data_IF_143341719647
#
_entry.id   IF_143341719647
#
_cell.length_a   1.000
_cell.length_b   1.000
_cell.length_c   1.000
_cell.angle_alpha   90.00
_cell.angle_beta   90.00
_cell.angle_gamma   90.00
#
_symmetry.space_group_name_H-M   'P 1'
#
loop_
_entity.id
_entity.type
_entity.pdbx_description
1 polymer ?
#
# COMPACT_ATOMS: atom_id res chain seq x y z
N UNK A 1 17.69 -6.39 10.08
CA UNK A 1 16.98 -7.52 10.40
C UNK A 1 17.70 -8.63 9.20
N UNK A 2 18.82 -9.54 9.83
CA UNK A 2 18.76 -10.56 8.46
C UNK A 2 17.98 -11.66 8.34
N UNK A 3 17.25 -12.09 7.28
CA UNK A 3 16.10 -12.86 7.44
C UNK A 3 16.72 -13.93 7.17
N UNK A 4 17.59 -14.60 6.33
CA UNK A 4 18.34 -15.81 5.85
C UNK A 4 19.14 -16.57 6.80
N UNK A 5 18.87 -16.07 8.20
CA UNK A 5 19.04 -16.75 9.38
C UNK A 5 18.20 -17.60 10.06
N UNK A 6 16.85 -16.93 9.46
CA UNK A 6 15.45 -17.69 9.85
C UNK A 6 14.73 -18.28 9.46
N UNK A 7 14.42 -17.56 7.75
CA UNK A 7 14.05 -17.82 6.72
C UNK A 7 14.39 -18.31 5.17
N UNK A 8 13.95 -18.98 4.42
CA UNK A 8 14.52 -18.78 2.97
C UNK A 8 14.07 -18.24 2.03
N UNK A 9 14.27 -16.57 2.93
CA UNK A 9 13.64 -15.30 1.63
C UNK A 9 14.91 -14.33 1.18
N UNK A 10 15.02 -13.56 0.69
CA UNK A 10 16.24 -12.77 -0.03
C UNK A 10 15.81 -11.03 0.58
N UNK A 11 14.53 -11.02 1.15
CA UNK A 11 14.34 -9.62 1.85
C UNK A 11 12.71 -9.55 2.11
N UNK A 12 12.33 -8.55 2.78
CA UNK A 12 10.34 -8.93 2.94
C UNK A 12 10.29 -7.11 2.67
N UNK A 13 9.04 -6.83 2.72
CA UNK A 13 8.52 -5.56 2.89
C UNK A 13 8.59 -4.85 3.94
N UNK A 14 8.93 -2.88 4.02
CA UNK A 14 9.15 -2.71 5.02
C UNK A 14 7.25 -2.79 5.36
N UNK A 15 6.73 -3.39 5.38
CA UNK A 15 5.14 -3.17 5.57
C UNK A 15 4.16 -4.56 5.96
N UNK A 16 5.00 -4.79 7.05
CA UNK A 16 4.33 -6.11 7.70
C UNK A 16 2.66 -5.35 8.35
N UNK A 17 2.05 -6.37 8.24
CA UNK A 17 0.51 -6.42 8.95
C UNK A 17 0.75 -7.65 10.15
N UNK A 18 -0.45 -6.99 11.61
CA UNK A 18 -0.27 -8.01 12.74
C UNK A 18 -1.60 -8.20 13.06
N UNK A 19 -1.86 -9.68 13.38
CA UNK A 19 -3.34 -9.78 14.15
C UNK A 19 -2.92 -9.36 15.73
N UNK A 20 -4.42 -9.14 16.16
CA UNK A 20 -4.20 -8.85 17.37
C UNK A 20 -3.49 -9.20 18.58
N UNK A 21 -3.12 -10.58 18.59
CA UNK A 21 -1.98 -11.41 19.64
C UNK A 21 -0.93 -10.97 19.47
N UNK A 22 -0.33 -10.00 18.37
CA UNK A 22 0.89 -9.84 17.85
C UNK A 22 1.78 -10.74 17.05
N UNK A 23 0.85 -11.36 16.22
CA UNK A 23 1.31 -12.65 14.97
C UNK A 23 1.96 -11.15 14.07
N UNK A 24 2.80 -11.65 13.85
CA UNK A 24 3.43 -10.53 12.23
C UNK A 24 3.32 -10.94 11.41
N UNK A 25 2.30 -10.86 9.98
CA UNK A 25 2.64 -10.96 8.43
C UNK A 25 3.49 -10.10 7.60
N UNK A 26 4.39 -10.58 6.62
CA UNK A 26 4.89 -10.34 5.75
C UNK A 26 4.95 -10.82 4.70
N UNK A 27 5.67 -10.18 3.14
CA UNK A 27 5.71 -11.00 1.99
C UNK A 27 7.34 -10.41 1.66
N UNK A 28 8.14 -11.82 0.86
CA UNK A 28 9.51 -11.82 0.42
C UNK A 28 9.55 -12.49 -0.11
N UNK A 29 10.73 -12.08 -0.99
CA UNK A 29 10.80 -13.11 -2.45
C UNK A 29 11.97 -13.97 -1.75
N UNK A 30 11.50 -14.95 -3.04
CA UNK A 30 13.02 -16.13 -3.10
C UNK A 30 13.49 -16.55 -4.72
N UNK A 31 14.62 -16.16 -4.60
CA UNK A 31 15.08 -16.74 -5.97
C UNK A 31 15.93 -18.10 -6.04
N UNK A 32 15.51 -18.89 -6.97
CA UNK A 32 16.15 -20.29 -6.74
C UNK A 32 16.20 -20.24 -8.55
N UNK A 33 16.48 -21.86 -8.57
CA UNK A 33 16.89 -22.72 -9.67
C UNK A 33 15.65 -22.51 -10.51
N UNK A 34 14.91 -22.60 -9.88
CA UNK A 34 13.61 -22.93 -10.89
C UNK A 34 12.80 -21.71 -10.81
N UNK A 35 13.24 -20.62 -10.81
CA UNK A 35 12.54 -19.29 -10.50
C UNK A 35 12.22 -18.57 -9.51
N UNK A 36 11.57 -17.60 -9.39
CA UNK A 36 11.47 -16.34 -8.57
C UNK A 36 9.85 -16.64 -7.81
N UNK A 37 9.90 -16.66 -6.33
CA UNK A 37 8.45 -16.94 -5.59
C UNK A 37 8.50 -15.58 -4.79
N UNK A 38 7.12 -15.54 -4.11
CA UNK A 38 6.55 -14.67 -3.31
C UNK A 38 6.50 -15.18 -1.79
N UNK A 39 6.64 -15.15 -1.32
CA UNK A 39 6.52 -16.26 0.22
C UNK A 39 5.44 -15.13 1.34
N UNK A 40 4.55 -15.68 1.39
CA UNK A 40 4.13 -15.40 2.79
C UNK A 40 5.09 -15.57 4.21
N UNK A 41 5.17 -14.57 4.78
CA UNK A 41 5.81 -15.00 6.31
C UNK A 41 5.02 -14.53 7.13
N UNK A 42 5.16 -15.41 7.86
CA UNK A 42 4.28 -15.26 9.34
C UNK A 42 5.18 -15.60 10.45
N UNK A 43 5.40 -14.40 11.77
CA UNK A 43 6.17 -14.48 12.72
C UNK A 43 4.87 -14.46 13.95
N UNK A 44 5.03 -15.35 14.93
CA UNK A 44 4.83 -15.57 15.91
C UNK A 44 5.08 -14.43 16.90
N UNK A 45 3.71 -14.25 18.21
CA UNK A 45 3.66 -13.13 18.64
C UNK A 45 4.60 -13.41 19.90
N UNK A 46 5.58 -14.46 20.45
CA UNK A 46 5.98 -14.90 21.80
C UNK A 46 7.50 -14.96 21.41
N UNK A 47 8.03 -13.58 22.66
CA UNK A 47 9.46 -13.82 22.37
C UNK A 47 9.85 -14.63 24.01
N UNK A 48 10.36 -15.58 23.50
CA UNK A 48 10.54 -16.53 24.92
C UNK A 48 11.70 -15.29 25.52
N UNK A 49 12.49 -14.83 25.24
CA UNK A 49 14.13 -14.00 25.55
C UNK A 49 13.61 -12.20 24.86
N UNK A 50 14.33 -11.54 25.47
CA UNK A 50 13.82 -10.01 25.33
C UNK A 50 14.70 -9.71 24.14
N UNK A 51 15.86 -10.71 24.02
CA UNK A 51 17.16 -10.94 22.56
C UNK A 51 16.22 -11.33 21.36
N UNK A 52 15.15 -12.06 21.44
CA UNK A 52 14.35 -12.48 20.57
C UNK A 52 14.13 -11.70 19.26
N UNK A 53 13.79 -11.82 18.23
CA UNK A 53 13.79 -10.85 16.90
C UNK A 53 12.75 -11.61 15.95
N UNK A 54 13.12 -12.79 15.46
CA UNK A 54 12.00 -13.39 13.95
C UNK A 54 12.11 -14.96 14.71
N UNK A 55 12.48 -15.72 15.88
CA UNK A 55 12.64 -16.62 16.20
C UNK A 55 11.11 -17.41 15.77
N UNK A 56 10.84 -18.34 15.18
CA UNK A 56 9.88 -18.98 14.81
C UNK A 56 8.90 -18.58 13.57
N UNK A 57 9.87 -17.02 12.88
CA UNK A 57 9.50 -17.16 11.83
C UNK A 57 9.06 -18.56 10.42
N UNK A 58 7.94 -18.52 10.24
CA UNK A 58 7.87 -19.59 9.10
C UNK A 58 7.32 -18.94 7.76
N UNK A 59 7.59 -19.62 6.51
CA UNK A 59 6.95 -19.68 5.08
C UNK A 59 5.56 -20.30 5.18
N UNK A 60 4.63 -19.50 5.37
CA UNK A 60 3.47 -20.77 5.31
C UNK A 60 2.72 -20.52 3.70
N UNK A 61 3.13 -19.86 2.96
CA UNK A 61 2.94 -20.07 1.40
C UNK A 61 3.74 -19.34 0.24
N UNK A 62 4.03 -20.01 -0.61
CA UNK A 62 4.83 -19.85 -1.87
C UNK A 62 4.14 -19.56 -3.07
N UNK A 63 3.96 -18.21 -3.85
CA UNK A 63 3.27 -18.55 -5.30
C UNK A 63 4.55 -18.35 -6.17
N UNK A 64 4.37 -19.14 -6.53
CA UNK A 64 5.23 -18.66 -8.31
C UNK A 64 5.32 -17.65 -9.10
N UNK A 65 6.21 -16.63 -9.15
CA UNK A 65 6.14 -15.91 -10.32
C UNK A 65 5.06 -16.17 -11.65
N UNK A 66 4.45 -15.47 -12.02
CA UNK A 66 4.32 -15.70 -13.89
C UNK A 66 5.14 -15.98 -14.37
N UNK A 67 6.39 -15.07 -14.64
CA UNK A 67 7.38 -14.65 -15.32
C UNK A 67 8.45 -15.25 -14.34
N UNK A 68 9.42 -16.16 -15.14
CA UNK A 68 10.59 -17.08 -13.49
C UNK A 68 11.43 -15.88 -13.48
N UNK A 69 11.86 -14.85 -14.37
CA UNK A 69 13.04 -14.51 -14.35
C UNK A 69 12.86 -12.70 -14.32
N UNK A 70 11.38 -12.44 -14.34
CA UNK A 70 11.02 -11.03 -14.17
C UNK A 70 9.54 -11.18 -13.29
N UNK A 71 10.14 -11.44 -12.03
CA UNK A 71 8.86 -11.06 -10.66
C UNK A 71 8.50 -9.31 -10.84
N UNK A 72 7.30 -9.19 -10.37
CA UNK A 72 7.05 -8.39 -10.16
C UNK A 72 7.12 -7.52 -8.84
N UNK A 73 8.12 -6.50 -8.63
CA UNK A 73 8.05 -5.60 -7.78
C UNK A 73 7.01 -5.21 -7.20
N UNK A 74 6.61 -5.20 -5.51
CA UNK A 74 5.42 -5.41 -4.40
C UNK A 74 6.16 -4.21 -3.46
N UNK A 75 5.45 -3.72 -3.08
CA UNK A 75 5.86 -2.58 -1.75
C UNK A 75 4.78 -3.26 -0.39
N UNK A 76 3.72 -3.54 -0.39
CA UNK A 76 2.84 -3.73 0.46
C UNK A 76 1.99 -4.99 0.00
N UNK A 77 0.95 -5.42 0.79
CA UNK A 77 -0.24 -6.35 0.82
C UNK A 77 -1.28 -5.99 1.07
N UNK A 78 -2.30 -7.18 0.93
CA UNK A 78 -3.41 -7.14 1.46
C UNK A 78 -3.39 -7.76 2.83
N UNK A 79 -4.11 -7.83 3.90
CA UNK A 79 -4.61 -8.46 4.59
C UNK A 79 -6.07 -8.54 5.35
N UNK A 80 -6.70 -9.54 5.31
CA UNK A 80 -8.05 -9.46 5.96
C UNK A 80 -7.81 -10.65 7.19
N UNK A 81 -9.41 -10.66 7.74
CA UNK A 81 -9.37 -11.42 9.43
C UNK A 81 -8.62 -13.18 8.66
N UNK A 82 -9.72 -13.79 7.74
CA UNK A 82 -8.92 -14.93 6.88
C UNK A 82 -8.14 -15.04 5.86
N UNK A 83 -7.11 -14.17 5.12
CA UNK A 83 -6.96 -14.41 3.95
C UNK A 83 -5.63 -12.88 3.99
N UNK A 84 -5.09 -13.36 2.90
CA UNK A 84 -3.90 -12.44 2.64
C UNK A 84 -4.09 -12.34 1.14
N UNK A 85 -3.88 -10.90 0.95
CA UNK A 85 -3.70 -10.82 -1.00
C UNK A 85 -2.46 -10.13 -1.28
N UNK A 86 -2.23 -11.04 -1.92
CA UNK A 86 -0.63 -10.34 -3.16
C UNK A 86 -1.41 -10.13 -4.36
N UNK A 87 -0.77 -8.60 -4.25
CA UNK A 87 -1.22 -7.49 -5.70
C UNK A 87 0.13 -7.94 -6.88
N UNK A 88 0.35 -9.18 -7.99
CA UNK A 88 0.94 -9.33 -8.80
C UNK A 88 1.03 -8.19 -9.51
N UNK A 89 1.52 -7.17 -10.07
CA UNK A 89 1.48 -5.83 -10.85
C UNK A 89 2.44 -5.74 -11.94
N UNK A 90 2.05 -5.03 -12.96
CA UNK A 90 3.35 -4.92 -14.21
C UNK A 90 3.99 -4.20 -13.83
N UNK A 91 5.22 -4.18 -12.58
CA UNK A 91 6.49 -3.62 -12.93
C UNK A 91 7.22 -4.54 -12.25
N UNK A 92 7.97 -4.58 -13.54
CA UNK A 92 8.88 -5.36 -12.91
C UNK A 92 9.97 -6.16 -12.77
N UNK A 93 10.59 -6.84 -12.15
CA UNK A 93 11.78 -6.76 -11.87
C UNK A 93 12.79 -7.56 -13.19
N UNK A 94 13.75 -7.51 -13.45
CA UNK A 94 14.23 -8.40 -14.74
C UNK A 94 15.91 -8.94 -13.60
N UNK A 95 15.79 -9.66 -13.36
CA UNK A 95 16.98 -10.28 -12.17
C UNK A 95 17.83 -10.65 -13.17
N UNK A 96 17.79 -10.56 -13.95
CA UNK A 96 19.32 -10.57 -15.07
C UNK A 96 19.86 -9.31 -14.98
N UNK A 97 19.39 -8.44 -15.64
CA UNK A 97 19.94 -6.98 -15.15
C UNK A 97 20.17 -6.78 -14.01
N UNK A 98 19.73 -7.40 -13.05
CA UNK A 98 20.22 -7.29 -11.33
C UNK A 98 21.22 -7.52 -11.30
N UNK A 99 21.32 -9.17 -11.50
CA UNK A 99 22.41 -9.66 -11.26
C UNK A 99 23.99 -9.16 -11.91
N UNK A 100 23.68 -8.72 -13.23
CA UNK A 100 24.78 -8.21 -13.91
C UNK A 100 24.89 -6.77 -13.73
N UNK A 101 23.98 -6.24 -13.08
CA UNK A 101 24.27 -4.30 -12.25
C UNK A 101 25.42 -3.90 -12.24
N UNK A 102 26.35 -4.59 -10.76
CA UNK A 102 27.56 -4.70 -10.77
C UNK A 102 28.72 -4.41 -11.56
N UNK A 103 28.62 -5.42 -12.28
CA UNK A 103 29.46 -5.31 -13.95
C UNK A 103 29.45 -4.62 -14.88
N UNK A 104 28.18 -4.17 -15.05
CA UNK A 104 27.53 -2.93 -15.88
C UNK A 104 27.88 -1.63 -15.25
N UNK A 105 28.28 -1.30 -14.47
CA UNK A 105 27.92 -0.20 -13.38
C UNK A 105 26.65 0.66 -13.44
N UNK A 106 25.66 -0.34 -13.16
CA UNK A 106 24.00 -0.09 -13.62
C UNK A 106 23.54 -0.03 -11.94
N UNK A 107 22.37 1.06 -11.33
CA UNK A 107 21.68 0.67 -10.27
C UNK A 107 21.05 -0.46 -10.36
N UNK A 108 20.30 -0.95 -9.06
CA UNK A 108 19.64 -1.77 -9.02
C UNK A 108 18.04 -2.04 -9.84
N UNK A 109 17.75 -0.14 -9.21
CA UNK A 109 16.41 0.11 -9.82
C UNK A 109 16.23 0.41 -11.75
N UNK A 110 17.58 0.23 -12.42
CA UNK A 110 17.68 0.20 -13.88
C UNK A 110 17.31 -1.39 -14.40
N UNK A 111 16.98 -2.71 -13.34
CA UNK A 111 16.32 -3.49 -13.54
C UNK A 111 14.81 -3.39 -13.06
N UNK A 112 13.94 -2.52 -12.80
CA UNK A 112 12.77 -2.60 -12.51
C UNK A 112 12.03 -1.42 -13.72
N UNK A 113 11.29 -2.01 -14.18
CA UNK A 113 10.36 -1.35 -15.25
C UNK A 113 9.13 -1.39 -15.35
N UNK A 114 8.39 -0.76 -15.64
CA UNK A 114 6.94 -0.83 -15.92
C UNK A 114 6.67 -1.49 -17.06
N UNK A 115 5.64 -2.48 -17.39
CA UNK A 115 5.31 -3.73 -18.46
C UNK A 115 3.85 -3.76 -18.80
N UNK A 116 3.29 -2.78 -19.45
CA UNK A 116 2.11 -2.59 -19.32
C UNK A 116 1.27 -3.59 -19.91
N UNK A 117 2.05 -4.35 -20.77
CA UNK A 117 1.44 -5.72 -21.33
C UNK A 117 1.06 -6.79 -20.65
N UNK A 118 1.66 -6.91 -19.64
CA UNK A 118 0.95 -7.90 -18.27
C UNK A 118 -0.09 -7.00 -18.00
N UNK A 119 -1.08 -8.31 -17.47
CA UNK A 119 -2.25 -7.49 -16.07
C UNK A 119 -1.92 -7.80 -15.36
N UNK A 120 -2.45 -6.92 -14.20
CA UNK A 120 -2.33 -7.23 -12.61
C UNK A 120 -3.61 -8.48 -11.99
N UNK A 121 -2.62 -9.19 -11.40
CA UNK A 121 -3.19 -10.37 -10.62
C UNK A 121 -3.29 -10.15 -9.32
N UNK A 122 -4.57 -10.72 -8.75
CA UNK A 122 -4.68 -10.69 -7.45
C UNK A 122 -4.61 -12.44 -6.96
N UNK A 123 -3.77 -12.50 -6.11
CA UNK A 123 -3.60 -13.90 -5.38
C UNK A 123 -4.16 -14.09 -3.67
N UNK A 124 -5.00 -14.74 -3.82
CA UNK A 124 -5.76 -14.77 -2.37
C UNK A 124 -5.28 -15.87 -1.74
N UNK A 125 -5.04 -15.76 0.06
CA UNK A 125 -4.37 -17.04 0.08
C UNK A 125 -4.99 -16.69 1.96
N UNK A 126 -5.56 -18.29 1.77
CA UNK A 126 -6.38 -18.35 3.31
C UNK A 126 -4.76 -18.31 4.65
N UNK A 127 -4.98 -17.62 5.06
CA UNK A 127 -4.37 -17.09 6.20
C UNK A 127 -4.02 -18.19 7.71
N UNK A 128 -4.90 -19.01 7.76
CA UNK A 128 -5.13 -19.97 8.02
C UNK A 128 -4.28 -21.40 8.12
N UNK A 129 -4.96 -21.83 6.92
CA UNK A 129 -4.27 -23.17 6.18
C UNK A 129 -2.92 -22.86 5.25
N UNK A 130 -2.33 -21.51 4.94
CA UNK A 130 -1.37 -21.45 4.05
C UNK A 130 -1.81 -21.64 1.95
N UNK A 131 -3.10 -22.20 2.03
CA UNK A 131 -3.47 -22.69 0.90
C UNK A 131 -3.75 -21.43 0.04
N UNK A 132 -3.09 -21.62 -1.26
CA UNK A 132 -3.48 -20.47 -2.17
C UNK A 132 -5.02 -21.06 -2.96
N UNK A 133 -5.92 -19.90 -2.63
CA UNK A 133 -7.32 -20.29 -3.40
C UNK A 133 -7.29 -20.08 -4.84
N UNK A 134 -7.92 -20.98 -5.73
CA UNK A 134 -8.16 -21.22 -7.12
C UNK A 134 -8.49 -20.21 -8.06
N UNK A 135 -8.95 -19.09 -7.23
CA UNK A 135 -9.63 -17.82 -7.83
C UNK A 135 -8.42 -17.31 -8.73
N UNK A 136 -8.81 -16.88 -10.15
CA UNK A 136 -7.75 -16.36 -11.10
C UNK A 136 -8.18 -14.88 -11.54
N UNK A 137 -8.35 -14.09 -10.33
CA UNK A 137 -8.41 -12.83 -10.16
C UNK A 137 -7.50 -12.10 -11.29
N UNK A 138 -8.14 -10.87 -12.51
CA UNK A 138 -7.08 -10.27 -12.59
C UNK A 138 -7.51 -8.68 -12.94
N UNK A 139 -7.15 -7.64 -13.30
CA UNK A 139 -7.26 -6.49 -14.03
C UNK A 139 -6.48 -5.66 -14.78
N UNK A 140 -7.04 -4.86 -15.31
CA UNK A 140 -6.13 -3.64 -16.18
C UNK A 140 -4.44 -3.54 -15.48
N UNK A 141 -3.54 -3.44 -15.92
CA UNK A 141 -2.10 -2.93 -15.51
C UNK A 141 -2.43 -1.23 -14.78
N UNK A 142 -2.33 -1.64 -13.46
CA UNK A 142 -1.88 -0.23 -12.81
C UNK A 142 -0.89 -0.81 -11.88
N UNK A 143 -0.02 0.36 -10.95
CA UNK A 143 0.76 -0.01 -9.79
C UNK A 143 0.18 0.76 -8.87
N UNK A 144 0.67 0.33 -7.76
CA UNK A 144 0.18 0.51 -6.49
C UNK A 144 1.20 0.18 -5.18
N UNK A 145 2.28 0.89 -4.59
CA UNK A 145 2.70 0.72 -3.20
C UNK A 145 2.11 0.34 -2.20
N UNK A 146 1.22 1.23 -1.59
CA UNK A 146 0.62 0.76 -0.22
C UNK A 146 -1.13 0.50 -0.82
N UNK A 147 -1.63 -0.29 -0.16
CA UNK A 147 -2.74 -1.16 0.65
C UNK A 147 -3.31 0.04 1.45
N UNK A 148 -4.77 0.41 1.71
CA UNK A 148 -5.28 1.19 2.62
C UNK A 148 -6.00 0.31 3.57
N UNK A 149 -6.76 -0.52 2.29
CA UNK A 149 -7.61 -1.76 4.31
C UNK A 149 -7.88 -2.73 3.30
N UNK A 150 -8.22 -4.18 3.71
CA UNK A 150 -8.74 -5.28 3.24
C UNK A 150 -9.62 -5.53 4.09
N UNK A 151 -10.57 -6.29 3.57
CA UNK A 151 -12.01 -6.80 4.85
C UNK A 151 -12.74 -7.97 3.56
N UNK A 152 -13.47 -8.68 5.07
CA UNK A 152 -14.13 -9.58 4.35
C UNK A 152 -16.25 -8.99 4.19
N UNK A 153 -16.98 -9.54 3.58
CA UNK A 153 -17.80 -8.98 3.48
C UNK A 153 -18.78 -9.97 2.56
N UNK A 154 -20.35 -10.28 2.73
CA UNK A 154 -20.48 -11.39 1.77
C UNK A 154 -20.05 -12.27 0.92
N UNK A 155 -19.03 -12.78 1.39
CA UNK A 155 -18.33 -14.23 0.45
C UNK A 155 -17.11 -13.29 -0.04
N UNK A 156 -17.08 -12.07 -0.27
CA UNK A 156 -15.66 -11.59 -1.07
C UNK A 156 -14.67 -10.99 -0.23
N UNK A 157 -13.76 -10.58 -0.51
CA UNK A 157 -12.81 -9.92 0.07
C UNK A 157 -12.63 -9.11 -0.93
N UNK A 158 -12.87 -7.39 -0.13
CA UNK A 158 -12.70 -5.85 -0.56
C UNK A 158 -11.70 -5.48 0.17
N UNK A 159 -10.96 -4.70 -1.03
CA UNK A 159 -9.30 -4.55 -1.04
C UNK A 159 -9.38 -2.78 -2.07
N UNK A 160 -9.17 -2.08 -1.02
CA UNK A 160 -9.11 -0.90 -1.10
C UNK A 160 -6.94 -0.52 -1.09
N UNK A 161 -6.86 0.33 -2.28
CA UNK A 161 -5.83 0.59 -2.84
C UNK A 161 -5.47 1.92 -3.27
N UNK A 162 -4.11 2.11 -3.14
CA UNK A 162 -3.89 3.80 -3.90
C UNK A 162 -2.93 3.32 -5.14
N UNK A 163 -3.75 3.32 -5.97
CA UNK A 163 -3.19 2.93 -7.30
C UNK A 163 -3.34 4.50 -8.32
N UNK A 164 -2.00 3.93 -9.23
CA UNK A 164 -1.13 4.33 -10.37
C UNK A 164 -1.39 3.77 -11.72
N UNK A 165 -2.06 4.80 -13.14
CA UNK A 165 -2.07 3.78 -14.15
C UNK A 165 -0.86 3.81 -15.17
N UNK A 166 0.27 4.44 -14.09
CA UNK A 166 1.75 3.71 -14.84
C UNK A 166 2.55 3.98 -13.45
N UNK A 167 3.86 3.10 -14.24
CA UNK A 167 4.96 2.88 -13.32
C UNK A 167 6.04 3.72 -13.18
N UNK A 168 5.88 5.39 -13.90
CA UNK A 168 7.15 6.27 -13.59
C UNK A 168 7.62 6.57 -12.71
N UNK A 169 6.89 6.22 -11.47
CA UNK A 169 7.09 6.70 -9.84
C UNK A 169 8.87 6.61 -9.68
N UNK A 170 8.83 5.35 -9.53
CA UNK A 170 10.31 4.97 -9.28
C UNK A 170 11.40 6.31 -10.22
N UNK A 171 11.18 6.14 -11.31
CA UNK A 171 12.11 7.32 -12.03
C UNK A 171 12.03 8.25 -11.83
N UNK A 172 11.29 9.24 -10.95
CA UNK A 172 11.04 10.42 -11.06
C UNK A 172 11.03 10.96 -9.27
N UNK A 173 11.05 9.47 -8.76
CA UNK A 173 11.97 9.79 -7.18
C UNK A 173 13.24 9.64 -6.54
N UNK A 174 14.15 9.89 -8.69
CA UNK A 174 15.92 9.96 -8.19
C UNK A 174 16.11 11.72 -8.09
N UNK A 175 16.83 11.32 -7.14
CA UNK A 175 17.78 12.85 -6.28
C UNK A 175 17.93 13.55 -7.97
N UNK A 176 18.35 13.36 -8.78
CA UNK A 176 18.65 14.28 -9.99
C UNK A 176 17.62 15.29 -10.47
N UNK A 177 16.05 14.26 -10.19
CA UNK A 177 14.65 14.91 -10.84
C UNK A 177 14.52 15.79 -9.15
N UNK A 178 14.32 14.94 -8.25
CA UNK A 178 14.08 16.03 -7.19
C UNK A 178 14.60 17.02 -6.51
N UNK A 179 15.77 17.80 -7.58
CA UNK A 179 16.90 18.72 -7.35
C UNK A 179 16.42 19.49 -8.56
N UNK A 180 15.54 19.60 -9.39
CA UNK A 180 14.76 20.16 -10.40
C UNK A 180 14.24 21.26 -9.35
N UNK A 181 13.96 22.85 -10.21
CA UNK A 181 13.40 23.36 -10.12
C UNK A 181 12.40 24.49 -11.06
N UNK A 182 11.24 24.72 -10.89
CA UNK A 182 10.58 25.72 -12.12
C UNK A 182 10.14 24.43 -13.09
N UNK A 183 10.39 24.87 -14.68
CA UNK A 183 9.78 24.51 -15.10
C UNK A 183 10.39 22.84 -15.51
N UNK A 184 12.01 22.63 -15.38
CA UNK A 184 12.25 21.40 -14.93
C UNK A 184 11.88 20.38 -13.93
N UNK A 185 11.12 20.88 -12.96
CA UNK A 185 10.66 20.37 -12.21
C UNK A 185 9.18 19.52 -12.09
N UNK A 186 8.16 20.58 -13.24
CA UNK A 186 7.05 20.55 -13.53
C UNK A 186 6.74 19.57 -14.70
N UNK A 187 8.19 19.70 -15.17
CA UNK A 187 7.52 18.49 -16.48
C UNK A 187 7.98 17.21 -15.93
N UNK A 188 9.00 17.19 -14.24
CA UNK A 188 8.90 15.95 -13.96
C UNK A 188 7.69 15.33 -13.42
N UNK A 189 6.52 15.77 -12.80
CA UNK A 189 5.39 16.14 -12.22
C UNK A 189 4.36 15.60 -12.81
N UNK A 190 4.49 16.64 -13.89
CA UNK A 190 3.40 15.84 -15.09
C UNK A 190 4.28 14.73 -15.91
N UNK A 191 4.67 14.35 -15.71
CA UNK A 191 5.19 13.17 -16.50
C UNK A 191 5.04 11.70 -15.05
N UNK A 192 4.44 11.90 -14.35
CA UNK A 192 3.90 10.91 -12.99
C UNK A 192 2.78 11.03 -13.21
N UNK A 193 2.10 9.43 -13.00
CA UNK A 193 0.59 9.24 -12.35
C UNK A 193 0.64 9.44 -11.23
N UNK A 194 -0.80 10.30 -11.16
CA UNK A 194 -1.48 10.48 -9.67
C UNK A 194 -1.64 9.26 -9.37
N UNK A 195 -2.20 9.42 -7.63
CA UNK A 195 -2.57 7.38 -7.63
C UNK A 195 -3.89 8.35 -6.82
N UNK A 196 -4.65 7.27 -6.80
CA UNK A 196 -6.02 7.18 -6.86
C UNK A 196 -6.27 6.11 -5.99
N UNK A 197 -7.26 6.17 -4.59
CA UNK A 197 -8.13 5.66 -3.87
C UNK A 197 -8.83 4.62 -4.83
N UNK A 198 -9.14 2.95 -4.86
CA UNK A 198 -9.59 2.17 -5.77
C UNK A 198 -9.73 1.01 -5.01
N UNK A 199 -11.20 0.57 -5.07
CA UNK A 199 -11.67 -0.52 -4.72
C UNK A 199 -11.78 -1.59 -5.16
N UNK A 200 -11.37 -2.90 -4.95
CA UNK A 200 -11.87 -4.55 -5.56
C UNK A 200 -12.45 -5.15 -4.83
N UNK A 201 -13.28 -5.73 -5.81
CA UNK A 201 -14.07 -6.94 -4.73
C UNK A 201 -13.79 -8.38 -5.92
N UNK A 202 -12.92 -9.20 -4.92
CA UNK A 202 -13.02 -10.62 -5.13
C UNK A 202 -13.63 -11.42 -4.22
N UNK A 203 -14.89 -12.16 -5.16
CA UNK A 203 -15.69 -13.46 -4.75
C UNK A 203 -14.87 -14.18 -4.77
N UNK A 204 -14.86 -14.86 -3.05
CA UNK A 204 -14.03 -16.23 -2.99
C UNK A 204 -14.31 -17.57 -3.16
N UNK A 205 -15.75 -17.51 -3.40
CA UNK A 205 -16.29 -19.12 -3.81
C UNK A 205 -16.51 -18.98 -5.21
N UNK A 206 -15.56 -19.37 -6.38
CA UNK A 206 -16.15 -18.97 -7.53
C UNK A 206 -16.29 -20.40 -8.35
N UNK A 207 -17.55 -21.24 -8.85
CA UNK A 207 -17.47 -22.44 -9.29
C UNK A 207 -16.85 -22.46 -11.22
N UNK A 208 -16.85 -23.49 -11.20
CA UNK A 208 -17.00 -23.73 -12.92
C UNK A 208 -18.47 -23.59 -13.46
N UNK A 209 -19.23 -23.40 -12.90
CA UNK A 209 -20.63 -23.48 -13.00
C UNK A 209 -21.28 -22.11 -12.93
N UNK A 210 -20.45 -20.98 -12.37
CA UNK A 210 -20.39 -19.67 -12.47
C UNK A 210 -20.95 -19.00 -13.91
N UNK A 211 -22.09 -17.65 -13.55
CA UNK A 211 -22.35 -17.16 -15.16
C UNK A 211 -21.08 -16.64 -15.86
N UNK A 212 -21.06 -16.48 -17.27
CA UNK A 212 -20.41 -15.87 -17.90
C UNK A 212 -20.77 -14.60 -18.19
N UNK A 213 -20.08 -13.38 -18.68
CA UNK A 213 -20.35 -12.24 -18.42
C UNK A 213 -21.23 -11.56 -17.28
N UNK A 214 -21.41 -12.08 -16.39
CA UNK A 214 -22.13 -11.65 -15.29
C UNK A 214 -21.31 -11.22 -14.14
N UNK A 215 -21.58 -10.08 -13.16
CA UNK A 215 -21.15 -9.81 -12.31
C UNK A 215 -21.11 -10.66 -11.44
N UNK A 216 -19.90 -10.80 -10.96
CA UNK A 216 -19.86 -11.98 -9.18
C UNK A 216 -19.98 -11.52 -7.94
N UNK A 217 -20.00 -10.41 -7.74
CA UNK A 217 -20.10 -9.34 -7.07
C UNK A 217 -21.16 -9.09 -6.36
N UNK A 218 -21.90 -10.08 -5.03
CA UNK A 218 -22.79 -9.86 -4.42
C UNK A 218 -23.33 -8.03 -3.92
N UNK A 219 -21.83 -7.62 -3.58
CA UNK A 219 -21.68 -6.15 -2.57
C UNK A 219 -22.90 -5.20 -3.52
N UNK A 220 -23.92 -5.00 -3.08
CA UNK A 220 -24.63 -3.96 -3.54
C UNK A 220 -24.22 -2.29 -3.43
N UNK A 221 -23.53 -1.91 -2.19
CA UNK A 221 -22.41 -0.57 -2.12
C UNK A 221 -21.43 -0.65 -2.56
N UNK A 222 -20.91 -1.00 -3.75
CA UNK A 222 -19.69 -1.25 -4.40
C UNK A 222 -20.00 -1.28 -5.53
N UNK A 223 -19.47 -0.19 -6.86
CA UNK A 223 -19.77 -0.28 -8.18
C UNK A 223 -18.65 -0.76 -9.10
N UNK A 224 -17.68 -2.10 -7.69
CA UNK A 224 -16.49 -2.50 -8.41
C UNK A 224 -17.30 -3.92 -8.85
N UNK A 225 -16.80 -4.14 -10.16
CA UNK A 225 -16.92 -5.63 -10.47
C UNK A 225 -16.07 -6.48 -10.75
N UNK A 226 -16.64 -8.13 -10.58
CA UNK A 226 -15.47 -9.46 -10.48
C UNK A 226 -16.15 -10.00 -11.82
N UNK A 227 -16.25 -10.12 -13.08
CA UNK A 227 -16.77 -10.75 -14.29
C UNK A 227 -15.77 -12.19 -14.42
N UNK A 228 -16.67 -13.19 -14.78
CA UNK A 228 -16.02 -14.58 -15.00
C UNK A 228 -16.14 -14.72 -16.47
N UNK A 229 -15.00 -14.60 -17.02
CA UNK A 229 -14.44 -14.70 -18.70
C UNK A 229 -14.73 -15.99 -19.13
N UNK A 230 -15.18 -16.35 -20.36
CA UNK A 230 -15.13 -17.54 -20.83
C UNK A 230 -13.57 -18.51 -21.10
N UNK A 231 -12.65 -17.40 -20.41
CA UNK A 231 -11.07 -18.57 -20.43
C UNK A 231 -11.13 -19.07 -18.84
N UNK A 232 -11.89 -18.49 -18.20
CA UNK A 232 -11.93 -19.26 -16.80
C UNK A 232 -11.84 -17.72 -15.49
N UNK A 233 -11.09 -16.69 -15.82
CA UNK A 233 -10.58 -15.41 -15.88
C UNK A 233 -11.69 -14.42 -15.10
N UNK A 234 -11.69 -14.39 -14.00
CA UNK A 234 -12.34 -13.06 -13.17
C UNK A 234 -11.48 -12.16 -13.48
N UNK A 235 -12.29 -11.15 -14.26
CA UNK A 235 -11.81 -9.87 -14.73
C UNK A 235 -12.44 -9.16 -13.64
N UNK A 236 -11.64 -8.30 -12.79
CA UNK A 236 -11.68 -7.18 -12.01
C UNK A 236 -12.01 -5.75 -12.38
N UNK A 237 -13.35 -5.06 -12.54
CA UNK A 237 -12.88 -3.30 -12.51
C UNK A 237 -13.12 -2.81 -10.70
N UNK A 238 -12.52 -1.64 -11.04
CA UNK A 238 -12.46 -1.46 -9.61
C UNK A 238 -13.67 0.05 -9.38
N UNK A 239 -14.13 0.42 -8.53
CA UNK A 239 -14.67 1.24 -7.70
C UNK A 239 -13.92 2.55 -7.54
N UNK A 240 -14.00 3.77 -7.84
CA UNK A 240 -13.15 4.89 -7.13
C UNK A 240 -13.95 5.22 -5.96
N UNK A 241 -12.70 5.25 -5.15
CA UNK A 241 -13.65 5.78 -3.43
C UNK A 241 -13.15 7.72 -3.13
N UNK A 242 -12.67 8.07 -4.41
CA UNK A 242 -12.97 9.31 -4.03
C UNK A 242 -13.75 10.39 -4.35
N UNK A 243 -13.92 11.56 -4.52
CA UNK A 243 -14.69 12.21 -5.37
C UNK A 243 -13.51 13.13 -6.24
N UNK A 244 -14.34 14.15 -7.71
CA UNK A 244 -13.51 14.73 -8.76
C UNK A 244 -12.17 15.11 -8.09
N UNK A 245 -12.35 16.00 -7.15
CA UNK A 245 -11.86 17.45 -6.67
C UNK A 245 -10.74 16.49 -6.17
N UNK A 246 -10.26 14.96 -5.73
CA UNK A 246 -9.37 14.97 -5.37
C UNK A 246 -8.07 15.03 -6.57
N UNK A 247 -8.56 15.03 -7.74
CA UNK A 247 -7.36 15.34 -8.60
C UNK A 247 -6.93 16.90 -8.74
N UNK A 248 -7.59 17.77 -8.29
CA UNK A 248 -6.85 19.21 -7.86
C UNK A 248 -5.75 19.10 -6.61
N UNK A 249 -5.68 17.79 -6.16
CA UNK A 249 -4.96 17.60 -4.99
C UNK A 249 -4.23 16.86 -5.24
N UNK A 250 -3.89 16.45 -6.60
CA UNK A 250 -2.99 15.64 -7.03
C UNK A 250 -2.73 14.20 -6.25
N UNK A 251 -3.80 13.71 -6.26
CA UNK A 251 -4.30 12.34 -5.51
C UNK A 251 -3.98 12.02 -4.46
N UNK A 252 -3.84 10.63 -4.12
CA UNK A 252 -3.58 10.46 -2.50
C UNK A 252 -2.46 9.24 -1.89
N UNK A 253 -1.62 9.52 -1.17
CA UNK A 253 -0.55 7.88 -0.76
C UNK A 253 -0.30 8.16 0.75
N UNK A 254 0.61 7.47 0.95
CA UNK A 254 0.79 7.51 2.25
C UNK A 254 -0.54 6.80 3.53
N UNK A 255 -1.43 5.80 2.89
CA UNK A 255 -2.84 6.04 3.54
C UNK A 255 -2.54 5.39 5.33
N UNK A 256 -2.92 6.28 5.67
CA UNK A 256 -3.45 5.62 7.21
C UNK A 256 -4.71 5.24 7.90
N UNK A 257 -5.29 3.95 8.36
CA UNK A 257 -6.45 4.18 9.30
C UNK A 257 -6.31 3.95 10.48
N UNK A 258 -7.46 3.59 11.28
CA UNK A 258 -7.68 3.30 12.76
C UNK A 258 -6.77 2.31 13.25
N UNK A 259 -5.88 1.80 12.36
CA UNK A 259 -5.61 0.11 12.18
C UNK A 259 -5.96 -0.93 13.17
N UNK A 260 -5.35 -0.28 14.31
CA UNK A 260 -5.70 -1.18 15.84
C UNK A 260 -7.02 -1.41 15.97
N UNK A 261 -8.30 -1.12 15.22
CA UNK A 261 -9.52 -1.19 16.05
C UNK A 261 -10.26 -1.81 13.84
N UNK A 262 -9.37 -1.23 13.05
CA UNK A 262 -10.67 -1.49 11.60
C UNK A 262 -9.33 -2.59 10.83
N UNK A 263 -8.72 -2.42 10.83
CA UNK A 263 -7.61 -3.25 9.92
C UNK A 263 -8.05 -4.30 9.99
N UNK A 264 -8.44 -5.37 8.64
CA UNK A 264 -9.04 -6.35 8.10
C UNK A 264 -10.68 -6.68 8.54
N UNK A 265 -11.22 -5.23 8.88
CA UNK A 265 -12.39 -5.09 9.10
C UNK A 265 -13.02 -3.67 8.07
N UNK A 266 -14.20 -3.67 7.88
CA UNK A 266 -14.92 -3.11 7.43
C UNK A 266 -15.34 -1.68 8.06
N UNK A 267 -14.34 -0.50 7.16
CA UNK A 267 -14.49 1.12 7.57
C UNK A 267 -14.91 2.24 6.96
N UNK A 268 -14.90 3.08 7.51
CA UNK A 268 -15.24 4.11 6.73
C UNK A 268 -14.31 5.74 5.89
N UNK A 269 -13.01 5.43 7.17
CA UNK A 269 -12.12 6.68 6.75
C UNK A 269 -10.65 6.36 6.64
N UNK A 270 -9.82 6.47 5.64
CA UNK A 270 -8.43 6.67 5.72
C UNK A 270 -8.08 8.21 5.80
N UNK A 271 -7.01 8.38 5.76
CA UNK A 271 -6.17 9.34 6.14
C UNK A 271 -4.77 9.39 4.97
N UNK A 272 -4.42 10.74 4.27
CA UNK A 272 -3.45 10.27 3.54
C UNK A 272 -2.63 11.49 3.18
N UNK A 273 -1.47 11.61 2.48
CA UNK A 273 -0.75 12.90 1.93
C UNK A 273 -1.62 13.21 0.67
N UNK A 274 -1.49 14.72 0.02
CA UNK A 274 -2.00 15.07 -1.08
C UNK A 274 -0.86 15.48 -2.16
N UNK A 275 -0.80 15.02 -2.97
CA UNK A 275 0.73 15.18 -4.23
C UNK A 275 0.73 16.65 -5.01
N UNK A 276 0.31 17.34 -4.85
CA UNK A 276 0.09 18.74 -6.27
C UNK A 276 1.52 19.00 -6.36
N UNK A 277 2.68 18.00 -5.25
CA UNK A 277 3.91 18.58 -5.81
C UNK A 277 4.85 16.56 -5.78
N UNK A 278 6.05 16.58 -6.26
CA UNK A 278 7.01 15.48 -6.13
C UNK A 278 6.59 15.12 -4.49
N UNK A 279 6.16 15.94 -3.58
CA UNK A 279 6.13 15.44 -2.07
C UNK A 279 5.05 16.16 -1.45
N UNK A 280 4.80 15.26 -0.49
CA UNK A 280 3.76 15.45 0.27
C UNK A 280 3.21 16.96 0.59
N UNK A 281 2.26 17.92 0.40
CA UNK A 281 1.95 18.81 0.54
C UNK A 281 0.70 19.43 1.21
N UNK A 282 0.05 18.19 1.76
CA UNK A 282 -1.57 18.52 2.24
C UNK A 282 -1.54 17.32 2.98
N UNK A 283 -2.16 17.12 4.24
CA UNK A 283 -3.26 16.29 4.86
C UNK A 283 -4.53 16.02 3.84
N UNK A 284 -4.78 14.90 3.87
CA UNK A 284 -6.21 14.57 3.44
C UNK A 284 -6.99 13.57 4.34
N UNK A 285 -8.08 13.73 4.91
CA UNK A 285 -8.84 12.62 5.31
C UNK A 285 -10.41 12.43 4.42
N UNK A 286 -10.18 11.30 3.94
CA UNK A 286 -11.18 10.33 2.89
C UNK A 286 -12.83 9.35 4.07
N UNK A 287 -13.49 10.29 3.45
CA UNK A 287 -14.87 9.07 3.72
C UNK A 287 -15.33 7.99 2.28
N UNK A 288 -14.99 6.72 2.36
CA UNK A 288 -14.91 5.90 1.74
C UNK A 288 -16.10 5.55 1.06
N UNK A 289 -16.98 6.00 2.27
CA UNK A 289 -18.65 5.75 1.77
C UNK A 289 -19.38 6.57 1.18
N UNK A 290 -19.18 7.34 1.99
CA UNK A 290 -19.72 9.00 0.98
C UNK A 290 -18.65 9.45 -0.16
N UNK A 291 -17.38 9.41 -0.62
CA UNK A 291 -16.45 9.94 -1.37
C UNK A 291 -16.61 11.47 -0.94
N UNK A 292 -16.82 11.41 0.10
CA UNK A 292 -16.19 13.20 0.32
C UNK A 292 -14.91 12.83 1.09
N UNK A 293 -13.93 14.36 0.98
CA UNK A 293 -12.67 14.63 1.77
C UNK A 293 -13.08 16.28 2.76
N UNK A 294 -11.52 15.80 3.19
CA UNK A 294 -11.30 17.55 4.11
C UNK A 294 -9.82 17.22 4.23
N UNK A 295 -9.45 18.81 3.75
CA UNK A 295 -7.83 19.07 3.77
C UNK A 295 -7.43 19.86 4.80
N UNK A 296 -6.21 19.48 5.09
CA UNK A 296 -5.39 20.24 6.20
C UNK A 296 -4.35 20.46 4.83
N UNK A 297 -4.02 21.92 4.99
CA UNK A 297 -2.98 22.57 4.51
C UNK A 297 -1.92 24.09 4.68
N UNK A 298 -0.84 24.37 4.90
CA UNK A 298 -0.45 25.18 4.95
C UNK A 298 0.48 25.61 3.73
N UNK A 299 0.32 27.10 3.51
CA UNK A 299 1.37 26.84 2.12
C UNK A 299 3.10 27.39 2.59
N UNK A 300 3.62 26.72 1.60
CA UNK A 300 5.60 26.57 2.22
C UNK A 300 5.48 25.49 3.13
N UNK A 301 4.54 24.67 3.80
CA UNK A 301 4.56 23.49 4.45
C UNK A 301 4.19 22.00 3.87
N UNK A 302 5.46 20.69 4.43
CA UNK A 302 5.34 19.95 3.62
C UNK A 302 4.56 18.60 4.85
N UNK A 303 3.80 18.24 4.92
CA UNK A 303 3.39 17.21 6.23
C UNK A 303 4.28 15.92 5.48
N UNK A 304 4.16 15.26 6.95
CA UNK A 304 4.77 13.62 6.62
C UNK A 304 3.80 12.88 6.26
N UNK A 305 3.65 11.52 6.39
CA UNK A 305 2.37 10.54 6.86
C UNK A 305 1.46 10.89 8.02
N UNK A 306 0.40 11.05 7.69
CA UNK A 306 -0.52 11.23 8.86
C UNK A 306 -0.96 9.98 9.88
N UNK A 307 0.00 9.75 10.55
CA UNK A 307 -0.17 8.57 11.70
C UNK A 307 -1.78 9.00 12.55
N UNK A 308 -2.64 8.00 12.81
CA UNK A 308 -3.66 7.78 13.21
C UNK A 308 -3.71 7.75 15.07
N UNK A 309 -4.28 8.22 15.45
CA UNK A 309 -4.17 8.17 17.51
C UNK A 309 -5.43 7.91 17.59
N UNK A 310 -5.71 6.57 18.11
CA UNK A 310 -7.18 6.57 19.01
C UNK A 310 -6.86 7.24 20.15
N UNK A 311 -8.36 8.27 20.75
CA UNK A 311 -8.70 8.57 21.98
C UNK A 311 -9.22 7.32 23.11
N UNK A 312 -8.42 7.25 24.20
CA UNK A 312 -8.75 6.24 25.33
C UNK A 312 -9.83 6.14 24.92
N UNK A 313 -10.53 4.89 25.01
CA UNK A 313 -11.94 4.81 24.93
C UNK A 313 -12.65 4.93 24.23
N UNK A 314 -12.34 5.56 22.83
CA UNK A 314 -13.54 5.87 21.80
C UNK A 314 -13.60 4.66 21.43
N UNK A 315 -15.29 4.77 20.63
CA UNK A 315 -15.73 3.59 19.90
C UNK A 315 -15.81 4.27 18.65
N UNK A 316 -15.77 5.38 18.42
CA UNK A 316 -15.82 6.25 16.67
C UNK A 316 -14.56 5.54 15.92
N UNK A 317 -14.82 5.50 14.77
CA UNK A 317 -13.85 5.14 14.00
C UNK A 317 -12.50 6.74 13.85
N UNK A 318 -12.90 7.31 13.63
CA UNK A 318 -12.20 8.76 13.67
C UNK A 318 -12.48 9.39 15.07
N UNK A 319 -12.57 8.34 15.80
CA UNK A 319 -12.10 9.49 17.50
C UNK A 319 -11.26 9.22 17.98
N UNK A 320 -9.97 10.50 17.77
CA UNK A 320 -8.99 10.38 17.73
C UNK A 320 -8.05 11.86 17.19
N UNK A 321 -6.56 11.89 17.03
CA UNK A 321 -6.06 12.31 16.51
C UNK A 321 -5.29 12.34 15.47
N UNK A 322 -4.95 13.26 14.46
CA UNK A 322 -3.67 13.19 13.30
C UNK A 322 -2.43 13.46 13.86
N UNK A 323 -1.26 12.72 13.72
CA UNK A 323 -0.05 13.15 14.11
C UNK A 323 0.86 13.45 12.54
N UNK A 324 1.35 14.30 12.03
CA UNK A 324 2.44 14.61 11.05
C UNK A 324 3.07 15.29 12.04
N UNK A 325 4.41 15.00 11.01
CA UNK A 325 5.83 15.91 11.23
C UNK A 325 6.05 16.71 9.69
N UNK A 326 5.88 18.07 10.40
CA UNK A 326 5.73 19.44 8.99
C UNK A 326 6.58 20.06 8.84
N UNK A 327 7.45 20.07 7.61
CA UNK A 327 8.76 20.75 7.35
C UNK A 327 8.78 21.79 6.80
N UNK A 328 9.59 22.71 6.79
CA UNK A 328 9.23 23.97 5.85
C UNK A 328 10.75 24.00 4.53
N UNK A 329 11.04 24.36 3.47
CA UNK A 329 12.49 25.11 3.42
C UNK A 329 12.64 26.35 3.43
N UNK A 330 11.74 26.88 4.22
CA UNK A 330 11.89 28.64 4.66
C UNK A 330 12.98 28.22 6.08
N UNK A 331 14.13 29.13 6.00
CA UNK A 331 15.05 28.93 6.87
C UNK A 331 14.58 29.97 8.56
N UNK A 332 13.47 30.62 7.74
CA UNK A 332 13.25 31.48 9.34
C UNK A 332 12.15 31.06 10.02
N UNK A 333 11.46 29.47 9.09
CA UNK A 333 10.51 29.38 9.89
C UNK A 333 10.75 28.06 11.21
N UNK A 334 9.76 27.27 11.69
CA UNK A 334 10.24 26.13 12.27
C UNK A 334 9.15 25.02 11.43
N UNK A 335 10.17 23.91 11.75
CA UNK A 335 9.48 22.66 11.73
C UNK A 335 8.80 22.22 12.64
N UNK A 336 7.88 22.09 12.55
CA UNK A 336 6.60 21.26 13.99
C UNK A 336 6.00 19.95 13.65
N UNK A 337 5.18 19.44 15.43
CA UNK A 337 5.01 17.92 14.73
C UNK A 337 3.40 18.61 15.46
N UNK A 338 2.39 18.58 14.27
CA UNK A 338 1.33 19.01 14.27
C UNK A 338 0.10 17.26 14.40
N UNK A 339 -0.80 18.29 15.47
CA UNK A 339 -2.07 17.57 16.09
C UNK A 339 -3.15 18.33 15.52
N UNK A 340 -3.71 17.15 14.94
CA UNK A 340 -5.35 17.54 13.98
C UNK A 340 -6.48 16.54 15.25
N UNK A 341 -6.90 17.06 15.02
CA UNK A 341 -8.58 16.62 15.42
C UNK A 341 -9.14 15.52 14.14
N UNK A 342 -9.02 14.30 14.48
CA UNK A 342 -9.35 13.10 13.49
C UNK A 342 -10.61 12.98 12.97
N UNK A 343 -11.51 13.86 14.12
CA UNK A 343 -12.58 13.83 13.12
C UNK A 343 -13.50 14.99 12.45
N UNK A 344 -12.67 16.26 12.29
CA UNK A 344 -13.28 17.27 11.78
C UNK A 344 -11.70 18.22 10.82
N UNK A 345 -11.17 17.20 11.48
CA UNK A 345 -9.37 17.82 10.36
C UNK A 345 -9.17 19.50 11.07
N UNK A 346 -9.74 19.78 12.34
CA UNK A 346 -9.04 20.67 12.33
C UNK A 346 -8.13 20.96 13.57
N UNK A 347 -6.62 22.18 13.37
CA UNK A 347 -6.11 22.14 14.04
C UNK A 347 -6.08 22.03 15.75
N UNK A 348 -5.51 21.31 16.58
CA UNK A 348 -5.68 20.77 18.07
C UNK A 348 -4.51 21.75 18.37
N UNK A 349 -3.23 21.63 17.86
CA UNK A 349 -1.78 22.62 18.04
C UNK A 349 -1.07 21.75 17.30
N UNK A 350 0.28 22.65 17.42
CA UNK A 350 1.62 21.91 16.94
C UNK A 350 2.97 21.99 17.93
N UNK A 351 3.83 21.49 18.06
CA UNK A 351 4.62 21.59 18.88
C UNK A 351 6.14 21.51 18.15
N UNK A 352 6.78 23.11 18.06
CA UNK A 352 8.09 23.17 16.59
C UNK A 352 9.46 22.91 17.61
N UNK A 353 10.24 22.87 16.50
CA UNK A 353 11.19 22.00 16.78
C UNK A 353 12.34 22.95 15.75
N UNK A 354 13.28 23.78 16.00
CA UNK A 354 13.90 24.75 16.24
C UNK A 354 15.54 23.70 14.96
N UNK A 355 14.89 22.82 14.52
CA UNK A 355 16.25 21.83 13.79
C UNK A 355 15.81 22.15 12.17
N UNK A 356 16.53 21.73 11.38
CA UNK A 356 16.49 21.30 10.15
C UNK A 356 16.08 19.69 10.08
N UNK A 357 15.08 19.29 9.57
CA UNK A 357 14.67 17.91 9.25
C UNK A 357 14.90 17.43 8.03
N UNK A 358 15.43 16.75 7.64
CA UNK A 358 14.60 15.82 6.17
C UNK A 358 13.11 15.11 5.71
N UNK A 359 12.53 15.00 4.61
CA UNK A 359 11.17 14.85 4.55
C UNK A 359 11.73 13.40 5.01
N UNK A 360 10.13 12.69 5.69
CA UNK A 360 10.49 10.74 6.43
C UNK A 360 9.47 10.75 4.91
N UNK A 361 9.48 9.57 5.58
CA UNK A 361 8.06 8.16 4.63
C UNK A 361 7.57 7.97 5.83
N UNK A 362 7.69 7.28 6.41
CA UNK A 362 6.55 6.42 7.16
C UNK A 362 7.11 6.57 8.96
N UNK A 363 5.88 6.75 9.82
CA UNK A 363 5.78 6.47 11.34
C UNK A 363 5.09 5.82 12.08
N UNK A 364 5.53 5.25 12.86
CA UNK A 364 4.14 4.94 14.23
C UNK A 364 4.47 5.19 15.46
N UNK A 365 3.30 5.17 16.35
CA UNK A 365 2.94 5.80 17.54
C UNK A 365 2.78 4.31 18.55
N UNK A 366 4.05 4.66 19.32
CA UNK A 366 3.93 3.64 20.01
C UNK A 366 3.59 4.30 21.62
N UNK A 367 2.39 3.43 22.03
CA UNK A 367 1.95 3.92 23.93
C UNK A 367 3.13 3.04 24.88
N UNK A 368 3.05 4.12 25.57
CA UNK A 368 4.18 3.52 26.27
C UNK A 368 3.26 3.61 27.53
#
# INVERSE_FOLDING_TARGET
VDWSKFIAVNGATAHPHYDPDGTAYNMGNSYGLHGSCYNVIRVPPEKVDLGETLHGAQVICSIASAERMKPSYYHSFGMTRNYIIFIEQPLKMNLWKMITSRIRGKAFSDGISWEPQYNTRFHVVDKNTGQLLPGMYYSKPFVTFHQINAFEDQGCVVLDLCCQDDGRSLEAYQLQNLRKAGAGLDQVYNSVGRSFPRRFVLPLCVSLNDPEGENLSPLSYSSASAVKQADGKIWCSYENLHPEDLEEEGGVEFPQINYGQFSGKKYRFFYGCGFRHLVGDSLIKLDVVNKTLTIWREDGFYPSEPVFVPAPGTSEEDGGVILSVVITPDQNENNFLLVLDAKNFEELGRAEVPVRMPYGFHGTFVTV
#
